data_IF_268006620572
#
_entry.id   IF_268006620572
#
_cell.length_a   1.000
_cell.length_b   1.000
_cell.length_c   1.000
_cell.angle_alpha   90.00
_cell.angle_beta   90.00
_cell.angle_gamma   90.00
#
_symmetry.space_group_name_H-M   'P 1'
#
loop_
_entity.id
_entity.type
_entity.pdbx_description
1 polymer ?
#
# COMPACT_ATOMS: atom_id res chain seq x y z
N UNK A 1 40.81 -28.93 -13.93
CA UNK A 1 40.80 -27.44 -13.04
C UNK A 1 41.54 -26.57 -14.39
N UNK A 2 40.64 -25.80 -14.50
CA UNK A 2 41.64 -24.05 -14.87
C UNK A 2 40.14 -23.39 -14.73
N UNK A 3 40.71 -22.32 -13.69
CA UNK A 3 40.39 -21.14 -13.08
C UNK A 3 39.42 -20.20 -14.11
N UNK A 4 37.56 -20.33 -14.00
CA UNK A 4 37.34 -19.37 -15.16
C UNK A 4 36.85 -18.16 -13.79
N UNK A 5 37.31 -18.03 -13.37
CA UNK A 5 36.99 -16.66 -12.00
C UNK A 5 38.49 -15.87 -12.44
N UNK A 6 38.44 -14.89 -13.63
CA UNK A 6 39.41 -13.98 -13.89
C UNK A 6 39.13 -13.12 -12.33
N UNK A 7 39.67 -12.75 -11.68
CA UNK A 7 40.42 -11.61 -10.86
C UNK A 7 40.45 -10.46 -11.77
N UNK A 8 38.84 -9.62 -12.20
CA UNK A 8 38.80 -8.34 -12.31
C UNK A 8 37.13 -8.22 -12.87
N UNK A 9 36.32 -8.22 -11.99
CA UNK A 9 34.88 -7.56 -12.35
C UNK A 9 35.11 -6.13 -12.93
N UNK A 10 35.76 -5.82 -13.82
CA UNK A 10 36.01 -5.01 -14.24
C UNK A 10 34.26 -4.17 -14.32
N UNK A 11 34.23 -3.04 -13.41
CA UNK A 11 32.89 -2.09 -13.47
C UNK A 11 32.48 -2.00 -14.65
N UNK A 12 31.60 -2.12 -15.69
CA UNK A 12 31.13 -1.55 -17.06
C UNK A 12 31.54 -0.27 -17.33
N UNK A 13 32.33 0.10 -18.00
CA UNK A 13 33.17 1.44 -18.47
C UNK A 13 31.74 1.98 -19.34
N UNK A 14 31.08 2.12 -18.80
CA UNK A 14 30.16 3.39 -19.73
C UNK A 14 30.73 4.30 -20.49
N UNK A 15 30.09 4.40 -21.58
CA UNK A 15 30.65 5.39 -22.57
C UNK A 15 29.63 6.62 -21.96
N UNK A 16 30.20 7.71 -21.88
CA UNK A 16 29.23 8.93 -21.64
C UNK A 16 27.46 9.18 -22.04
N UNK A 17 27.96 8.59 -23.61
CA UNK A 17 26.52 8.39 -23.99
C UNK A 17 25.72 7.35 -23.40
N UNK A 18 25.82 6.30 -23.25
CA UNK A 18 25.27 5.01 -22.37
C UNK A 18 24.60 5.44 -21.03
N UNK A 19 25.73 5.64 -20.36
CA UNK A 19 25.38 6.63 -19.10
C UNK A 19 24.24 7.62 -18.59
N UNK A 20 24.51 8.58 -19.93
CA UNK A 20 23.20 9.25 -20.01
C UNK A 20 21.86 9.21 -20.48
N UNK A 21 21.98 7.37 -21.52
CA UNK A 21 20.43 6.54 -21.70
C UNK A 21 20.38 5.89 -20.33
N UNK A 22 20.92 5.44 -19.40
CA UNK A 22 20.58 5.14 -18.38
C UNK A 22 20.18 6.03 -17.40
N UNK A 23 20.49 7.41 -17.36
CA UNK A 23 20.02 8.32 -16.52
C UNK A 23 18.54 8.56 -16.91
N UNK A 24 18.48 9.21 -18.27
CA UNK A 24 17.25 9.02 -18.45
C UNK A 24 15.94 7.66 -18.61
N UNK A 25 16.44 6.48 -18.56
CA UNK A 25 15.52 5.43 -18.07
C UNK A 25 15.48 5.35 -16.92
N UNK A 26 16.19 5.36 -15.80
CA UNK A 26 16.30 5.39 -14.65
C UNK A 26 14.81 6.82 -14.39
N UNK A 27 15.21 8.11 -14.52
CA UNK A 27 14.18 9.05 -14.59
C UNK A 27 12.48 8.82 -14.76
N UNK A 28 12.62 7.95 -16.20
CA UNK A 28 11.27 7.82 -16.56
C UNK A 28 10.47 6.54 -15.77
N UNK A 29 11.31 5.29 -15.24
CA UNK A 29 11.18 4.63 -14.37
C UNK A 29 10.85 5.08 -12.63
N UNK A 30 10.85 6.30 -12.31
CA UNK A 30 10.98 6.57 -10.95
C UNK A 30 9.76 7.34 -11.37
N UNK A 31 9.23 8.43 -12.39
CA UNK A 31 8.15 8.88 -12.52
C UNK A 31 7.10 7.94 -12.62
N UNK A 32 7.21 6.61 -13.20
CA UNK A 32 5.96 5.76 -13.61
C UNK A 32 5.88 5.32 -11.80
N UNK A 33 7.18 5.09 -11.15
CA UNK A 33 6.69 4.75 -9.87
C UNK A 33 6.04 5.70 -8.99
N UNK A 34 6.38 7.16 -8.85
CA UNK A 34 5.72 8.04 -7.83
C UNK A 34 3.83 8.41 -8.66
N UNK A 35 4.03 8.06 -9.99
CA UNK A 35 2.63 7.25 -10.23
C UNK A 35 1.62 6.30 -9.72
N UNK A 36 2.20 5.32 -9.74
CA UNK A 36 1.87 3.89 -9.12
C UNK A 36 1.33 4.03 -7.85
N UNK A 37 2.46 4.69 -6.95
CA UNK A 37 2.21 4.82 -5.44
C UNK A 37 0.80 6.01 -5.25
N UNK A 38 0.62 6.74 -6.35
CA UNK A 38 -0.27 8.09 -6.53
C UNK A 38 -1.73 7.25 -6.29
N UNK A 39 -1.38 6.31 -7.26
CA UNK A 39 -3.04 5.55 -7.41
C UNK A 39 -2.74 4.12 -6.28
N UNK A 40 -1.93 3.67 -5.62
CA UNK A 40 -1.88 2.86 -4.82
C UNK A 40 -2.39 3.75 -3.48
N UNK A 41 -2.17 4.62 -3.13
CA UNK A 41 -2.28 5.44 -2.23
C UNK A 41 -3.79 6.14 -2.16
N UNK A 42 -4.40 6.36 -3.20
CA UNK A 42 -5.95 6.78 -3.77
C UNK A 42 -6.97 5.33 -3.32
N UNK A 43 -6.38 3.90 -4.13
CA UNK A 43 -6.89 2.67 -3.82
C UNK A 43 -7.12 2.24 -2.38
N UNK A 44 -6.15 2.68 -1.30
CA UNK A 44 -6.16 2.58 0.38
C UNK A 44 -7.37 3.79 0.65
N UNK A 45 -7.37 4.69 -0.05
CA UNK A 45 -8.05 5.62 1.06
C UNK A 45 -9.51 5.35 0.70
N UNK A 46 -9.79 4.73 -0.91
CA UNK A 46 -11.40 4.55 -0.96
C UNK A 46 -11.77 3.49 -0.27
N UNK A 47 -10.69 2.51 -0.01
CA UNK A 47 -10.96 1.22 0.57
C UNK A 47 -11.40 1.50 2.13
N UNK A 48 -10.22 2.28 2.60
CA UNK A 48 -10.96 3.25 4.11
C UNK A 48 -12.00 3.69 4.01
N UNK A 49 -12.01 4.63 3.48
CA UNK A 49 -13.95 5.17 3.50
C UNK A 49 -15.07 4.22 3.21
N UNK A 50 -14.85 3.40 2.37
CA UNK A 50 -15.76 1.91 2.23
C UNK A 50 -16.21 1.09 3.27
N UNK A 51 -14.81 1.01 3.89
CA UNK A 51 -14.72 0.38 5.63
C UNK A 51 -15.72 0.63 6.38
N UNK A 52 -15.17 2.32 6.36
CA UNK A 52 -16.13 3.24 7.25
C UNK A 52 -17.65 3.19 6.99
N UNK A 53 -17.93 3.02 5.56
CA UNK A 53 -19.35 3.40 5.34
C UNK A 53 -20.33 2.00 5.79
N UNK A 54 -19.17 0.70 5.75
CA UNK A 54 -19.77 -0.52 6.51
C UNK A 54 -19.80 -0.68 7.93
N UNK A 55 -18.76 -0.05 8.61
CA UNK A 55 -19.04 0.57 9.87
C UNK A 55 -19.93 1.14 10.59
N UNK A 56 -20.69 2.13 9.64
CA UNK A 56 -21.43 3.22 10.58
C UNK A 56 -22.92 2.42 9.90
N UNK A 57 -23.29 1.79 8.71
CA UNK A 57 -24.35 0.89 8.35
C UNK A 57 -24.71 0.40 9.44
N UNK A 58 -23.52 -0.69 9.47
CA UNK A 58 -23.65 -1.91 10.89
C UNK A 58 -24.24 -0.82 12.41
N UNK A 59 -23.88 -0.15 12.48
CA UNK A 59 -24.17 0.25 13.93
C UNK A 59 -25.57 1.02 13.66
N UNK A 60 -26.12 0.81 12.64
CA UNK A 60 -27.51 1.94 12.36
C UNK A 60 -28.36 0.75 11.74
N UNK A 61 -28.23 -0.63 11.70
CA UNK A 61 -28.54 -2.07 11.47
C UNK A 61 -28.91 -2.39 13.04
N UNK A 62 -27.74 -2.48 14.25
CA UNK A 62 -27.57 -2.71 15.41
C UNK A 62 -28.60 -2.09 16.20
N UNK A 63 -28.65 -0.25 16.39
CA UNK A 63 -29.34 0.54 16.58
C UNK A 63 -31.22 0.08 16.03
N UNK A 64 -31.25 -0.27 15.00
CA UNK A 64 -32.59 -0.99 14.38
C UNK A 64 -33.23 -2.09 15.09
N UNK A 65 -32.27 -2.83 15.16
CA UNK A 65 -32.32 -4.03 15.98
C UNK A 65 -32.70 -4.25 17.06
N UNK A 66 -32.45 -3.39 18.01
CA UNK A 66 -32.24 -2.91 19.59
C UNK A 66 -33.35 -2.16 19.66
N UNK A 67 -33.93 -0.97 19.20
CA UNK A 67 -34.91 -0.66 18.67
C UNK A 67 -36.38 -1.80 18.29
N UNK A 68 -36.00 -2.29 17.57
CA UNK A 68 -37.17 -3.25 16.89
C UNK A 68 -37.65 -4.46 18.35
N UNK A 69 -36.33 -5.03 19.08
CA UNK A 69 -36.74 -5.91 19.94
C UNK A 69 -37.17 -5.02 21.48
N UNK A 70 -37.04 -3.94 22.11
CA UNK A 70 -37.73 -3.02 22.84
C UNK A 70 -39.37 -3.08 22.33
N UNK A 71 -39.28 -2.50 20.86
CA UNK A 71 -40.70 -2.86 20.70
C UNK A 71 -41.05 -3.91 20.81
N UNK A 72 -40.79 -5.15 20.41
CA UNK A 72 -41.31 -6.46 20.35
C UNK A 72 -41.88 -6.84 22.36
N UNK A 73 -40.75 -6.71 22.80
CA UNK A 73 -40.96 -6.36 24.52
C UNK A 73 -42.72 -6.20 24.90
N UNK A 74 -42.73 -5.20 24.29
CA UNK A 74 -43.71 -3.97 25.02
C UNK A 74 -45.23 -4.75 24.39
N UNK A 75 -44.72 -4.80 22.72
CA UNK A 75 -45.88 -5.43 21.57
C UNK A 75 -45.49 -6.55 21.07
N UNK A 76 -45.83 -7.53 21.46
CA UNK A 76 -45.36 -9.10 20.89
C UNK A 76 -46.24 -9.13 19.42
N UNK A 77 -45.83 -9.44 18.45
CA UNK A 77 -46.64 -10.04 17.23
C UNK A 77 -45.43 -10.73 16.57
N UNK A 78 -46.23 -11.52 15.69
CA UNK A 78 -45.64 -12.44 14.63
C UNK A 78 -44.66 -11.95 13.74
N UNK A 79 -45.04 -11.08 13.23
CA UNK A 79 -44.57 -10.34 11.95
C UNK A 79 -43.58 -8.93 12.41
N UNK A 80 -43.52 -8.92 13.65
CA UNK A 80 -42.06 -8.26 14.50
C UNK A 80 -41.39 -9.01 14.71
N UNK A 81 -41.20 -10.06 15.31
CA UNK A 81 -40.52 -11.37 15.42
C UNK A 81 -39.74 -11.90 13.98
N UNK A 82 -40.44 -11.92 12.93
CA UNK A 82 -39.88 -12.28 11.56
C UNK A 82 -38.71 -11.36 11.25
N UNK A 83 -39.07 -9.92 11.71
CA UNK A 83 -38.94 -9.09 11.11
C UNK A 83 -37.25 -8.92 12.08
N UNK A 84 -37.30 -9.14 13.18
CA UNK A 84 -35.86 -9.26 14.41
C UNK A 84 -34.91 -9.95 13.57
N UNK A 85 -35.78 -11.12 13.37
CA UNK A 85 -35.26 -12.51 13.16
C UNK A 85 -34.16 -12.40 11.55
N UNK A 86 -34.89 -11.76 10.99
CA UNK A 86 -34.40 -11.38 9.61
C UNK A 86 -33.13 -10.29 9.86
N UNK A 87 -33.40 -9.49 10.54
CA UNK A 87 -32.57 -8.82 10.86
C UNK A 87 -31.23 -9.17 11.50
N UNK A 88 -31.47 -9.57 12.32
CA UNK A 88 -30.01 -10.22 13.12
C UNK A 88 -29.54 -11.09 11.91
N UNK A 89 -30.23 -12.11 11.44
CA UNK A 89 -29.18 -12.83 10.50
C UNK A 89 -28.74 -12.35 9.98
N UNK A 90 -29.02 -11.02 9.15
CA UNK A 90 -28.11 -9.95 7.83
C UNK A 90 -27.22 -9.29 9.01
N UNK A 91 -27.31 -8.91 10.51
CA UNK A 91 -26.12 -8.41 10.58
C UNK A 91 -25.64 -9.95 11.03
N UNK A 92 -25.62 -10.78 11.67
CA UNK A 92 -24.33 -11.67 11.39
C UNK A 92 -24.05 -12.27 10.56
N UNK A 93 -24.50 -12.42 9.26
CA UNK A 93 -24.32 -13.24 8.17
C UNK A 93 -22.66 -11.23 7.65
N UNK A 94 -23.01 -10.53 7.77
CA UNK A 94 -22.34 -9.31 7.89
C UNK A 94 -20.95 -9.38 8.69
N UNK A 95 -21.14 -9.80 9.68
CA UNK A 95 -20.17 -9.89 10.93
C UNK A 95 -19.07 -10.74 10.49
N UNK A 96 -19.77 -11.85 10.14
CA UNK A 96 -19.07 -12.82 9.89
C UNK A 96 -18.36 -13.12 8.38
N UNK A 97 -18.95 -12.18 7.10
CA UNK A 97 -17.89 -11.76 6.19
C UNK A 97 -16.98 -10.75 6.71
N UNK A 98 -17.06 -9.70 7.25
CA UNK A 98 -16.41 -9.01 7.65
C UNK A 98 -14.78 -9.73 8.39
N UNK A 99 -15.45 -10.60 9.63
CA UNK A 99 -14.49 -11.51 10.24
C UNK A 99 -13.56 -12.51 8.95
N UNK A 100 -14.21 -12.63 7.73
CA UNK A 100 -13.51 -13.96 6.97
C UNK A 100 -13.25 -12.99 5.84
N UNK A 101 -12.89 -11.86 5.40
CA UNK A 101 -12.50 -11.07 4.87
C UNK A 101 -11.12 -10.40 5.20
N UNK A 102 -11.36 -10.03 6.45
CA UNK A 102 -10.69 -9.23 7.47
C UNK A 102 -9.91 -7.71 6.76
N UNK A 103 -10.98 -6.78 6.21
CA UNK A 103 -10.60 -6.08 5.39
C UNK A 103 -9.86 -4.47 6.15
N UNK A 104 -9.68 -4.85 7.07
CA UNK A 104 -9.46 -3.78 8.05
C UNK A 104 -7.46 -4.18 7.85
N UNK A 105 -7.11 -5.52 8.12
CA UNK A 105 -6.30 -6.22 7.62
C UNK A 105 -5.54 -5.74 6.81
N UNK A 106 -6.19 -6.39 5.38
CA UNK A 106 -5.62 -5.70 4.08
C UNK A 106 -5.34 -4.67 3.84
N UNK A 107 -6.24 -3.22 4.77
CA UNK A 107 -5.72 -1.78 4.19
C UNK A 107 -4.86 -1.86 4.85
N UNK A 108 -3.99 -2.58 6.55
CA UNK A 108 -3.31 -2.11 6.93
C UNK A 108 -1.77 -2.89 6.48
N UNK A 109 -1.70 -3.92 5.86
CA UNK A 109 -0.80 -4.67 5.15
C UNK A 109 0.05 -3.32 3.70
N UNK A 110 -1.59 -3.16 3.10
CA UNK A 110 -1.25 -2.07 1.78
C UNK A 110 -0.96 -0.68 2.57
N UNK A 111 -0.99 -0.30 3.26
CA UNK A 111 -0.43 0.40 3.91
C UNK A 111 1.02 1.04 4.21
N UNK A 112 1.26 -0.43 4.79
CA UNK A 112 2.47 -0.62 5.24
C UNK A 112 3.17 -0.66 4.01
N UNK A 113 3.04 -1.63 3.02
CA UNK A 113 3.52 -1.44 1.50
C UNK A 113 3.51 -0.44 0.69
N UNK A 114 3.14 0.53 0.59
CA UNK A 114 3.36 1.91 0.70
C UNK A 114 4.23 2.45 0.85
N UNK A 115 4.10 2.63 2.40
CA UNK A 115 5.28 3.40 3.53
C UNK A 115 6.70 2.75 2.72
N UNK A 116 6.66 1.49 2.67
CA UNK A 116 7.74 0.32 2.49
C UNK A 116 8.53 1.22 0.44
N UNK A 117 7.21 1.31 -0.09
CA UNK A 117 7.65 1.31 -1.32
C UNK A 117 8.29 2.85 -1.72
N UNK A 118 7.36 3.59 -0.77
CA UNK A 118 7.53 5.22 -0.74
C UNK A 118 9.37 5.39 -0.40
N UNK A 119 9.75 4.60 1.03
CA UNK A 119 11.18 4.74 1.29
C UNK A 119 12.01 4.67 0.14
N UNK A 120 11.97 2.95 -0.76
CA UNK A 120 12.53 2.85 -1.43
C UNK A 120 12.73 3.89 -2.60
N UNK A 121 11.36 4.70 -3.11
CA UNK A 121 11.73 5.94 -4.08
C UNK A 121 12.66 6.86 -3.60
N UNK A 122 12.59 7.02 -2.13
CA UNK A 122 13.14 7.95 -2.06
C UNK A 122 15.08 8.08 -1.80
N UNK A 123 15.09 6.29 -1.79
CA UNK A 123 16.56 5.95 -2.27
C UNK A 123 17.01 5.86 -3.16
N UNK A 124 16.19 5.34 -4.26
CA UNK A 124 16.49 5.11 -5.73
C UNK A 124 16.35 6.81 -6.69
N UNK A 125 15.82 7.68 -5.80
CA UNK A 125 15.82 8.77 -6.78
C UNK A 125 17.50 9.41 -5.74
N UNK A 126 17.63 9.47 -4.08
CA UNK A 126 19.12 10.41 -4.16
C UNK A 126 20.28 9.25 -4.73
N UNK A 127 19.86 7.57 -5.11
CA UNK A 127 21.15 7.28 -5.99
C UNK A 127 21.22 7.86 -7.22
N UNK A 128 19.96 7.72 -8.25
CA UNK A 128 20.32 8.97 -9.76
C UNK A 128 20.71 10.42 -9.41
N UNK A 129 20.12 11.05 -8.10
CA UNK A 129 21.29 12.44 -7.90
C UNK A 129 22.52 12.38 -7.36
N UNK A 130 22.91 11.33 -7.15
CA UNK A 130 24.22 10.95 -6.73
C UNK A 130 25.09 10.59 -8.28
N UNK A 131 24.37 10.01 -9.16
CA UNK A 131 24.72 9.78 -10.35
C UNK A 131 24.80 10.88 -11.63
N UNK A 132 24.01 11.29 -11.51
CA UNK A 132 23.85 13.01 -12.44
C UNK A 132 24.72 13.73 -11.77
N UNK A 133 25.11 14.36 -10.78
CA UNK A 133 26.38 14.93 -9.98
C UNK A 133 27.98 14.73 -10.30
N UNK A 134 28.19 13.07 -10.33
CA UNK A 134 29.43 12.15 -10.96
C UNK A 134 29.15 12.45 -12.24
N UNK A 135 28.27 12.45 -13.08
CA UNK A 135 28.44 12.45 -14.44
C UNK A 135 28.57 13.93 -15.15
N UNK A 136 28.31 14.88 -14.29
CA UNK A 136 28.45 16.64 -14.10
C UNK A 136 29.81 16.45 -13.82
N UNK A 137 30.61 15.95 -13.61
CA UNK A 137 31.98 16.26 -12.73
C UNK A 137 31.97 17.00 -11.66
N UNK A 138 30.79 16.70 -10.80
CA UNK A 138 30.80 17.73 -9.76
C UNK A 138 31.25 16.87 -8.08
N UNK A 139 31.44 15.57 -8.26
CA UNK A 139 31.37 15.04 -7.39
C UNK A 139 32.44 14.20 -7.32
N UNK A 140 33.62 13.94 -6.57
CA UNK A 140 35.03 12.50 -6.71
C UNK A 140 34.14 11.69 -6.18
N UNK A 141 34.55 10.30 -6.78
CA UNK A 141 33.60 8.92 -6.62
C UNK A 141 34.10 8.77 -5.10
N UNK A 142 35.24 8.56 -4.91
CA UNK A 142 36.00 8.54 -3.71
C UNK A 142 35.60 8.94 -1.95
N UNK A 143 34.70 10.00 -1.72
CA UNK A 143 33.97 10.44 -0.86
C UNK A 143 32.91 10.21 -0.37
N UNK A 144 32.26 9.51 -1.53
CA UNK A 144 30.39 9.44 -1.26
C UNK A 144 29.81 8.19 -0.90
N UNK A 145 30.86 7.03 -1.39
CA UNK A 145 30.52 5.55 -0.81
C UNK A 145 31.43 4.70 0.16
N UNK A 146 32.10 6.03 1.24
CA UNK A 146 32.27 5.00 2.40
C UNK A 146 31.40 5.08 3.41
N UNK A 147 30.89 3.90 3.73
CA UNK A 147 29.82 3.17 4.74
C UNK A 147 30.94 3.85 5.74
N UNK A 148 30.25 5.42 6.87
CA UNK A 148 30.82 5.47 7.58
C UNK A 148 30.53 3.98 8.80
N UNK A 149 30.93 3.63 9.39
CA UNK A 149 31.30 2.52 10.29
C UNK A 149 31.02 3.52 12.14
#
# INVERSE_FOLDING_TARGET
MSNFFGKNVQRPVYTGKQLQTEITLCKARINEAHQALKRLKQDIDNRCQKLQGIYEFLDEKQALYEQLTARYQNQPSTSLAGRIEKLQKAITDMLANMEATEPAKVIADLSANYEALKLELARKEVLLTIRELTTAGELDVHDAIKPKW
#
